data_IF_146071804794
#
_entry.id   IF_146071804794
#
_cell.length_a   1.000
_cell.length_b   1.000
_cell.length_c   1.000
_cell.angle_alpha   90.00
_cell.angle_beta   90.00
_cell.angle_gamma   90.00
#
_symmetry.space_group_name_H-M   'P 1'
#
loop_
_entity.id
_entity.type
_entity.pdbx_description
1 polymer ?
#
# COMPACT_ATOMS: atom_id res chain seq x y z
N UNK A 1 17.17 19.81 1.12
CA UNK A 1 17.71 18.21 1.79
C UNK A 1 17.16 18.98 3.35
N UNK A 2 17.13 20.10 3.88
CA UNK A 2 17.01 20.09 5.20
C UNK A 2 15.27 20.23 5.29
N UNK A 3 14.20 21.03 4.35
CA UNK A 3 12.88 21.13 4.76
C UNK A 3 12.07 19.66 4.91
N UNK A 4 12.73 18.56 4.45
CA UNK A 4 11.87 17.36 4.05
C UNK A 4 12.38 16.51 5.54
N UNK A 5 13.68 16.94 6.26
CA UNK A 5 14.04 16.46 7.66
C UNK A 5 13.05 17.37 9.00
N UNK A 6 12.78 18.99 8.30
CA UNK A 6 12.45 19.45 9.79
C UNK A 6 10.59 18.89 9.31
N UNK A 7 10.16 18.41 8.00
CA UNK A 7 8.81 17.94 7.84
C UNK A 7 8.60 16.59 8.59
N UNK A 8 10.08 15.81 8.73
CA UNK A 8 9.73 14.38 9.27
C UNK A 8 9.48 14.79 10.82
N UNK A 9 10.68 15.30 11.01
CA UNK A 9 10.79 15.66 12.78
C UNK A 9 9.92 16.90 13.60
N UNK A 10 9.20 17.60 12.90
CA UNK A 10 8.31 19.03 13.33
C UNK A 10 7.60 18.58 12.55
N UNK A 11 6.54 18.13 11.52
CA UNK A 11 5.39 18.31 10.96
C UNK A 11 4.18 17.61 11.63
N UNK A 12 3.29 18.13 11.72
CA UNK A 12 2.25 17.47 12.15
C UNK A 12 1.17 16.80 11.34
N UNK A 13 1.90 15.40 11.50
CA UNK A 13 0.34 14.21 10.56
C UNK A 13 0.58 13.17 10.75
N UNK A 14 0.60 12.69 9.95
CA UNK A 14 0.81 10.63 10.05
C UNK A 14 1.65 10.35 8.80
N UNK A 15 2.20 9.45 9.04
CA UNK A 15 2.89 8.26 7.42
C UNK A 15 2.01 7.35 7.20
N UNK A 16 1.71 7.66 5.77
CA UNK A 16 0.26 6.67 5.26
C UNK A 16 1.50 5.63 4.33
N UNK A 17 1.98 4.24 5.08
CA UNK A 17 2.82 3.63 4.53
C UNK A 17 2.39 2.65 3.21
N UNK A 18 2.32 3.30 2.12
CA UNK A 18 2.14 2.75 0.65
C UNK A 18 2.80 1.38 0.16
N UNK A 19 3.96 0.77 0.72
CA UNK A 19 5.18 0.27 0.27
C UNK A 19 4.56 -0.94 0.54
N UNK A 20 3.53 -1.69 0.66
CA UNK A 20 2.49 -3.19 0.57
C UNK A 20 3.83 -4.23 -0.18
N UNK A 21 4.87 -4.72 0.30
CA UNK A 21 5.43 -5.82 -0.72
C UNK A 21 3.80 -6.92 -1.25
N UNK A 22 4.03 -7.18 -2.47
CA UNK A 22 3.14 -8.09 -3.17
C UNK A 22 2.79 -9.63 -2.12
N UNK A 23 3.49 -9.85 -1.27
CA UNK A 23 2.57 -11.12 0.08
C UNK A 23 1.71 -10.77 0.51
N UNK A 24 1.45 -9.31 0.83
CA UNK A 24 0.47 -8.55 1.24
C UNK A 24 -1.08 -7.75 0.45
N UNK A 25 -0.38 -7.66 -0.60
CA UNK A 25 -1.33 -7.66 -1.89
C UNK A 25 -2.66 -8.41 -1.57
N UNK A 26 -2.75 -9.37 -1.47
CA UNK A 26 -3.88 -10.04 -1.63
C UNK A 26 -4.97 -9.98 -0.19
N UNK A 27 -4.03 -9.81 1.20
CA UNK A 27 -4.73 -9.28 2.22
C UNK A 27 -5.33 -8.62 2.23
N UNK A 28 -4.45 -7.30 1.65
CA UNK A 28 -5.22 -5.80 1.36
C UNK A 28 -6.27 -6.02 0.81
N UNK A 29 -6.38 -6.94 0.03
CA UNK A 29 -7.60 -6.86 -1.43
C UNK A 29 -8.81 -7.46 -0.96
N UNK A 30 -8.61 -8.43 -0.01
CA UNK A 30 -9.85 -9.56 0.78
C UNK A 30 -9.96 -8.52 1.68
N UNK A 31 -9.73 -7.91 1.82
CA UNK A 31 -10.20 -6.56 3.18
C UNK A 31 -11.30 -5.63 2.73
N UNK A 32 -11.24 -5.13 1.36
CA UNK A 32 -11.48 -4.28 0.28
C UNK A 32 -12.76 -5.39 -0.18
N UNK A 33 -12.90 -6.63 -0.58
CA UNK A 33 -14.20 -7.46 -0.95
C UNK A 33 -13.65 -8.09 -1.85
N UNK A 34 -12.87 -7.88 -2.45
CA UNK A 34 -12.01 -8.49 -4.08
C UNK A 34 -11.52 -9.81 -3.40
N UNK A 35 -12.07 -10.84 -3.66
CA UNK A 35 -11.73 -12.20 -3.67
C UNK A 35 -10.93 -12.69 -4.78
N UNK A 36 -10.09 -13.61 -3.93
CA UNK A 36 -8.90 -14.74 -4.66
C UNK A 36 -9.05 -15.16 -5.80
N UNK A 37 -10.29 -15.10 -6.30
CA UNK A 37 -10.43 -15.41 -7.58
C UNK A 37 -11.06 -14.88 -8.65
N UNK A 38 -11.19 -13.21 -8.04
CA UNK A 38 -10.82 -12.15 -9.18
C UNK A 38 -9.58 -11.48 -9.96
N UNK A 39 -8.18 -12.48 -9.69
CA UNK A 39 -7.19 -12.65 -10.16
C UNK A 39 -6.99 -14.04 -10.55
N UNK A 40 -5.44 -14.27 -11.81
CA UNK A 40 -5.24 -15.33 -11.71
C UNK A 40 -3.70 -14.87 -11.94
N UNK A 41 -3.31 -14.06 -11.64
CA UNK A 41 -1.76 -13.54 -11.27
C UNK A 41 -1.79 -13.06 -10.97
N UNK A 42 -0.45 -12.58 -9.94
CA UNK A 42 0.31 -11.80 -9.32
C UNK A 42 -0.03 -10.09 -9.92
N UNK A 43 0.40 -10.40 -11.18
CA UNK A 43 0.67 -9.14 -12.20
C UNK A 43 -0.86 -8.22 -11.98
N UNK A 44 -1.94 -9.62 -12.47
CA UNK A 44 -3.48 -9.08 -12.64
C UNK A 44 -3.84 -8.61 -11.08
N UNK A 45 -3.19 -9.22 -9.96
CA UNK A 45 -3.71 -8.43 -8.97
C UNK A 45 -3.12 -7.26 -8.73
N UNK A 46 -1.87 -7.25 -8.81
CA UNK A 46 -1.27 -5.64 -8.65
C UNK A 46 -1.96 -4.64 -9.80
N UNK A 47 -2.38 -5.08 -11.13
CA UNK A 47 -3.59 -4.12 -11.66
C UNK A 47 -4.73 -3.27 -11.07
N UNK A 48 -5.17 -4.00 -9.62
CA UNK A 48 -6.25 -4.02 -8.54
C UNK A 48 -5.97 -2.92 -7.98
N UNK A 49 -4.88 -2.41 -7.47
CA UNK A 49 -4.10 -1.76 -6.17
C UNK A 49 -3.87 -0.63 -6.77
#
# INVERSE_FOLDING_TARGET
MTEQIERMGRGSGFIAALDQSGGSTPKALQLYGVDASAYNSDEEMFDTV
#
